data_IF_676945621799
#
_entry.id   IF_676945621799
#
_cell.length_a   1.000
_cell.length_b   1.000
_cell.length_c   1.000
_cell.angle_alpha   90.00
_cell.angle_beta   90.00
_cell.angle_gamma   90.00
#
_symmetry.space_group_name_H-M   'P 1'
#
loop_
_entity.id
_entity.type
_entity.pdbx_description
1 polymer ?
#
# COMPACT_ATOMS: atom_id res chain seq x y z
N UNK A 1 36.42 -23.80 -8.92
CA UNK A 1 34.29 -23.57 -8.60
C UNK A 1 34.08 -22.83 -8.49
N UNK A 2 32.82 -22.46 -8.51
CA UNK A 2 32.04 -21.02 -9.91
C UNK A 2 32.01 -19.76 -8.66
N UNK A 3 32.75 -18.68 -9.19
CA UNK A 3 32.19 -17.71 -8.83
C UNK A 3 30.64 -17.15 -9.28
N UNK A 4 29.74 -16.92 -7.44
CA UNK A 4 28.98 -16.10 -7.69
C UNK A 4 29.02 -14.82 -8.18
N UNK A 5 29.04 -14.45 -9.01
CA UNK A 5 29.12 -12.62 -9.09
C UNK A 5 27.76 -12.51 -8.97
N UNK A 6 27.49 -11.27 -7.45
CA UNK A 6 25.84 -10.83 -7.76
C UNK A 6 25.83 -9.39 -7.75
N UNK A 7 26.03 -9.94 -9.15
CA UNK A 7 25.71 -9.17 -10.79
C UNK A 7 23.97 -8.08 -10.48
N UNK A 8 23.88 -7.29 -9.65
CA UNK A 8 23.00 -6.09 -9.67
C UNK A 8 21.29 -6.88 -9.07
N UNK A 9 20.56 -6.07 -8.78
CA UNK A 9 18.99 -6.34 -8.29
C UNK A 9 18.41 -6.71 -9.88
N UNK A 10 18.12 -7.39 -10.49
CA UNK A 10 17.94 -7.60 -11.52
C UNK A 10 16.06 -8.05 -11.40
N UNK A 11 15.38 -7.56 -11.43
CA UNK A 11 13.57 -7.64 -11.63
C UNK A 11 13.63 -8.76 -12.42
N UNK A 12 13.69 -10.64 -11.39
CA UNK A 12 13.37 -11.54 -12.25
C UNK A 12 12.93 -12.02 -11.10
N UNK A 13 12.29 -13.72 -11.55
CA UNK A 13 11.32 -14.84 -10.28
C UNK A 13 12.43 -15.25 -9.67
N UNK A 14 11.98 -14.70 -8.22
CA UNK A 14 12.70 -15.24 -6.78
C UNK A 14 13.38 -14.16 -6.09
N UNK A 15 13.00 -12.22 -7.04
CA UNK A 15 13.94 -11.59 -6.33
C UNK A 15 12.91 -11.41 -5.45
N UNK A 16 13.21 -11.02 -4.47
CA UNK A 16 12.74 -10.46 -2.69
C UNK A 16 13.13 -8.95 -2.72
N UNK A 17 11.53 -8.52 -2.15
CA UNK A 17 11.74 -6.86 -1.67
C UNK A 17 10.80 -6.47 -0.66
N UNK A 18 10.24 -5.08 -0.74
CA UNK A 18 8.70 -5.07 0.50
C UNK A 18 7.90 -4.20 -0.48
N UNK A 19 7.12 -4.30 0.30
CA UNK A 19 5.53 -3.37 -0.44
C UNK A 19 6.04 -2.16 0.49
N UNK A 20 5.66 -0.67 -0.22
CA UNK A 20 5.48 0.88 0.04
C UNK A 20 4.44 0.97 0.46
N UNK A 21 2.98 0.31 -0.56
CA UNK A 21 1.81 0.42 -0.16
C UNK A 21 0.96 -0.30 -0.52
N UNK A 22 -0.18 -0.65 0.16
CA UNK A 22 -1.14 -1.72 0.39
C UNK A 22 -0.96 -2.26 -0.97
N UNK A 23 -1.08 -3.34 -1.58
CA UNK A 23 -0.90 -3.68 -2.39
C UNK A 23 -2.45 -4.70 -2.68
N UNK A 24 -3.50 -4.13 -3.45
CA UNK A 24 -4.96 -4.51 -4.00
C UNK A 24 -5.53 -3.84 -5.04
N UNK A 25 -5.23 -4.96 -6.16
CA UNK A 25 -4.16 -6.28 -6.52
C UNK A 25 -3.20 -5.08 -7.18
N UNK A 26 -2.88 -3.71 -7.45
CA UNK A 26 -1.75 -3.63 -8.16
C UNK A 26 -1.13 -2.45 -6.53
N UNK A 27 0.01 -2.50 -6.78
CA UNK A 27 0.89 -1.42 -5.98
C UNK A 27 2.59 -1.25 -6.27
N UNK A 28 3.15 -0.29 -5.52
CA UNK A 28 4.27 -0.25 -5.49
C UNK A 28 4.86 -0.37 -4.91
N UNK A 29 6.05 -1.34 -5.22
CA UNK A 29 7.15 -2.06 -4.20
C UNK A 29 8.55 -1.87 -4.67
N UNK A 30 9.27 -1.80 -3.41
CA UNK A 30 10.89 -2.21 -3.75
C UNK A 30 11.10 -3.21 -3.78
N UNK A 31 12.03 -3.23 -4.66
CA UNK A 31 13.19 -4.65 -5.16
C UNK A 31 14.42 -4.19 -5.09
N UNK A 32 15.31 -4.39 -4.08
CA UNK A 32 16.83 -3.64 -3.88
C UNK A 32 16.59 -2.46 -3.95
N UNK A 33 17.20 -1.77 -4.90
CA UNK A 33 16.92 -0.25 -5.38
C UNK A 33 16.27 0.27 -6.32
N UNK A 34 15.23 -0.66 -6.89
CA UNK A 34 14.05 -0.27 -7.97
C UNK A 34 12.66 -0.12 -7.54
N UNK A 35 12.43 0.85 -7.85
CA UNK A 35 10.85 1.20 -7.14
C UNK A 35 9.84 0.71 -8.77
N UNK A 36 9.00 -0.20 -8.39
CA UNK A 36 8.35 -0.99 -9.58
C UNK A 36 6.85 -1.20 -9.18
N UNK A 37 6.10 -1.41 -10.24
CA UNK A 37 4.83 -1.32 -9.92
C UNK A 37 4.30 -3.13 -10.42
N UNK A 38 3.65 -3.82 -9.00
CA UNK A 38 3.64 -5.21 -8.61
C UNK A 38 2.15 -5.64 -8.56
N UNK A 39 1.66 -6.76 -8.87
CA UNK A 39 0.44 -7.01 -8.61
C UNK A 39 0.38 -8.01 -7.78
N UNK A 40 -0.28 -8.32 -6.72
CA UNK A 40 -0.14 -9.21 -5.88
C UNK A 40 -1.27 -10.25 -6.85
N UNK A 41 -0.39 -11.73 -6.31
CA UNK A 41 -1.51 -12.73 -6.63
C UNK A 41 -2.96 -12.65 -6.29
N UNK A 42 -3.46 -12.00 -5.63
CA UNK A 42 -4.92 -11.62 -5.14
C UNK A 42 -5.15 -11.51 -3.64
N UNK A 43 -3.88 -12.05 -3.27
CA UNK A 43 -4.04 -11.37 -1.60
C UNK A 43 -3.65 -9.56 -1.31
N UNK A 44 -4.21 -9.67 -0.27
CA UNK A 44 -3.80 -8.20 0.24
C UNK A 44 -2.20 -8.23 0.78
N UNK A 45 -1.73 -7.36 0.41
CA UNK A 45 -0.21 -7.17 1.16
C UNK A 45 0.29 -6.06 2.03
N UNK A 46 0.09 -5.90 2.92
CA UNK A 46 0.13 -5.18 3.94
C UNK A 46 1.47 -3.57 3.45
N UNK A 47 1.32 -2.68 3.60
CA UNK A 47 2.63 -2.01 3.46
C UNK A 47 3.57 -2.36 4.59
N UNK A 48 4.85 -2.46 3.92
CA UNK A 48 5.95 -2.57 4.58
C UNK A 48 6.16 -4.27 4.97
N UNK A 49 5.37 -5.21 3.81
CA UNK A 49 5.24 -6.54 4.57
C UNK A 49 6.42 -7.15 3.50
N UNK A 50 7.52 -8.20 3.42
CA UNK A 50 8.14 -8.92 2.93
C UNK A 50 7.52 -9.41 1.44
N UNK A 51 7.84 -8.77 0.20
CA UNK A 51 7.52 -9.71 -1.05
C UNK A 51 8.78 -10.49 -2.20
N UNK A 52 7.88 -11.06 -2.10
CA UNK A 52 9.38 -12.03 -3.37
C UNK A 52 8.40 -12.17 -5.06
N UNK A 53 8.86 -11.71 -5.92
CA UNK A 53 8.30 -11.54 -7.09
C UNK A 53 8.17 -13.63 -7.97
N UNK A 54 6.97 -13.82 -8.09
CA UNK A 54 6.54 -15.08 -8.26
C UNK A 54 6.74 -15.30 -10.24
N UNK A 55 6.11 -13.85 -10.89
CA UNK A 55 6.26 -14.02 -12.26
C UNK A 55 6.59 -12.96 -12.90
N UNK A 56 7.33 -12.36 -13.95
CA UNK A 56 7.39 -11.06 -14.41
C UNK A 56 6.91 -11.53 -15.71
N UNK A 57 6.15 -10.28 -16.89
CA UNK A 57 5.46 -10.77 -17.81
C UNK A 57 5.70 -8.86 -18.29
N UNK A 58 6.96 -8.81 -19.16
CA UNK A 58 6.90 -7.84 -19.03
C UNK A 58 7.53 -6.15 -18.36
N UNK A 59 6.60 -5.61 -18.13
CA UNK A 59 6.40 -4.35 -16.92
C UNK A 59 5.84 -5.16 -15.94
N UNK A 60 4.89 -5.62 -15.76
CA UNK A 60 4.11 -6.11 -14.50
C UNK A 60 4.54 -7.42 -14.27
N UNK A 61 4.88 -7.54 -13.12
CA UNK A 61 5.66 -8.31 -11.58
C UNK A 61 4.48 -8.69 -11.15
N UNK A 62 4.10 -9.88 -10.96
CA UNK A 62 3.71 -10.34 -9.93
C UNK A 62 4.12 -10.91 -8.80
N UNK A 63 3.64 -10.32 -7.86
CA UNK A 63 4.42 -11.03 -6.23
C UNK A 63 3.40 -11.61 -5.18
N UNK A 64 4.41 -12.23 -4.18
CA UNK A 64 3.45 -13.01 -3.26
C UNK A 64 4.35 -12.47 -2.24
N UNK A 65 3.46 -12.62 -0.90
CA UNK A 65 4.15 -12.07 0.43
C UNK A 65 4.75 -13.78 1.20
N UNK A 66 5.63 -13.06 1.51
CA UNK A 66 6.86 -14.09 1.91
C UNK A 66 7.04 -14.34 3.69
N UNK A 67 7.31 -15.41 4.73
CA UNK A 67 7.48 -15.41 5.38
C UNK A 67 8.94 -14.84 5.96
N UNK A 68 9.91 -14.77 5.31
CA UNK A 68 11.18 -14.60 5.24
C UNK A 68 11.52 -13.23 5.41
N UNK A 69 11.40 -12.31 6.35
CA UNK A 69 11.80 -11.22 6.85
C UNK A 69 11.76 -10.94 8.61
N UNK A 70 12.40 -9.77 8.94
CA UNK A 70 12.10 -9.68 10.14
C UNK A 70 11.38 -9.00 10.42
N UNK A 71 10.35 -8.77 9.99
CA UNK A 71 9.41 -7.47 9.43
C UNK A 71 7.58 -8.31 9.77
N UNK A 72 7.70 -9.39 10.50
CA UNK A 72 6.65 -9.48 11.31
C UNK A 72 5.82 -8.68 11.88
N UNK A 73 4.39 -8.86 12.25
CA UNK A 73 3.55 -7.81 12.68
C UNK A 73 4.20 -6.91 13.79
N UNK A 74 5.06 -6.14 14.16
CA UNK A 74 5.05 -5.50 15.15
C UNK A 74 4.72 -3.71 14.27
N UNK A 75 3.30 -3.91 14.81
CA UNK A 75 2.84 -2.14 14.55
C UNK A 75 1.89 -1.61 13.22
N UNK A 76 1.00 -2.53 12.94
CA UNK A 76 0.12 -1.54 12.07
C UNK A 76 -1.72 -1.86 12.65
N UNK A 77 -1.92 -0.33 13.61
CA UNK A 77 -2.96 0.14 14.47
C UNK A 77 -4.28 -0.94 13.54
N UNK A 78 -5.03 -1.51 13.93
CA UNK A 78 -6.53 -1.21 14.21
C UNK A 78 -7.33 0.30 13.61
N UNK A 79 -6.95 0.91 12.49
CA UNK A 79 -7.87 2.32 12.55
C UNK A 79 -8.83 1.45 11.46
N UNK A 80 -9.38 0.07 11.89
CA UNK A 80 -10.61 0.56 11.88
C UNK A 80 -11.55 1.06 12.74
N UNK A 81 -11.16 2.77 12.34
CA UNK A 81 -12.30 3.52 13.06
C UNK A 81 -13.19 4.37 11.60
N UNK A 82 -14.36 3.05 11.66
CA UNK A 82 -15.57 3.50 10.92
C UNK A 82 -16.13 4.36 12.12
N UNK A 83 -16.45 5.68 11.82
CA UNK A 83 -17.49 6.03 12.88
C UNK A 83 -17.25 7.36 12.05
N UNK A 84 -18.41 6.87 10.94
CA UNK A 84 -19.51 7.99 10.64
C UNK A 84 -20.74 7.30 10.80
N UNK A 85 -21.67 7.91 11.78
CA UNK A 85 -22.77 7.15 11.28
C UNK A 85 -23.38 8.45 10.42
N UNK A 86 -24.69 8.08 9.86
CA UNK A 86 -25.41 8.60 8.97
C UNK A 86 -26.37 9.26 10.16
N UNK A 87 -27.09 10.54 9.23
CA UNK A 87 -27.92 11.40 9.86
C UNK A 87 -28.15 11.45 11.13
N UNK A 88 -28.84 12.77 12.01
CA UNK A 88 -30.59 12.99 12.02
C UNK A 88 -29.95 14.05 12.94
N UNK A 89 -30.39 15.37 12.45
CA UNK A 89 -30.22 16.46 13.24
C UNK A 89 -29.98 17.82 12.99
N UNK A 90 -31.16 18.57 12.23
CA UNK A 90 -31.89 19.99 12.44
C UNK A 90 -32.34 19.68 13.94
N UNK A 91 -33.09 20.57 14.70
CA UNK A 91 -32.42 22.23 14.39
C UNK A 91 -31.91 23.28 15.38
N UNK A 92 -31.79 24.46 14.76
CA UNK A 92 -32.24 25.72 15.47
C UNK A 92 -30.49 26.76 16.13
N UNK A 93 -30.13 27.43 15.49
CA UNK A 93 -29.36 28.75 15.87
C UNK A 93 -30.67 29.64 14.98
N UNK A 94 -31.59 30.00 15.14
CA UNK A 94 -31.83 31.48 15.93
C UNK A 94 -31.12 32.79 15.25
N UNK A 95 -31.77 33.46 13.93
CA UNK A 95 -32.36 34.62 14.18
C UNK A 95 -31.62 35.63 13.88
N UNK A 96 -31.99 36.20 12.81
CA UNK A 96 -32.46 37.17 12.25
C UNK A 96 -31.00 38.24 12.43
N UNK A 97 -30.65 38.73 11.62
CA UNK A 97 -29.78 39.96 11.45
C UNK A 97 -29.10 40.48 10.11
N UNK A 98 -29.76 39.82 8.44
CA UNK A 98 -29.33 40.36 7.71
C UNK A 98 -29.54 42.09 7.47
N UNK A 99 -29.06 42.57 6.71
CA UNK A 99 -28.58 44.60 6.94
C UNK A 99 -29.50 44.81 5.51
N UNK A 100 -29.86 46.22 5.64
CA UNK A 100 -28.99 46.70 4.15
C UNK A 100 -28.79 47.73 4.45
N UNK A 101 -27.41 48.33 3.75
CA UNK A 101 -26.79 49.66 3.65
C UNK A 101 -27.93 50.73 2.82
N UNK A 102 -27.77 51.59 2.75
CA UNK A 102 -28.14 52.93 1.88
C UNK A 102 -29.98 53.53 1.64
N UNK A 103 -29.78 54.15 1.46
CA UNK A 103 -29.44 54.98 -0.12
C UNK A 103 -28.04 55.91 0.22
#
# INVERSE_FOLDING_TARGET
MGRATPEAPVITAGAAGRALSPLRPAGPVEIGPCRIEAVSDGAFIEPGAAVEIVRVVGTRVTVRQIPDGPGGPEGVGKEDRQDGPPGEGAPGGEKDGEPPAAP
#
